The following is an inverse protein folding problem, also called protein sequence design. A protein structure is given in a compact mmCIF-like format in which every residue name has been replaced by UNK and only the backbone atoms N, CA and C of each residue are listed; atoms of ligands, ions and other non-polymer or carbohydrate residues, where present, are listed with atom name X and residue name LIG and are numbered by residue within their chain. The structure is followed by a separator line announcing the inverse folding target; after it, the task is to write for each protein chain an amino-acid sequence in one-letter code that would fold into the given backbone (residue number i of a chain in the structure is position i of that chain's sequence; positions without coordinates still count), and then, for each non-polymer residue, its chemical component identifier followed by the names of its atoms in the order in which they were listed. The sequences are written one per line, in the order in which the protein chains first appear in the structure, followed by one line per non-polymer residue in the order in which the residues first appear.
data_IF_145984314674
#
_entry.id   IF_145984314674
#
_cell.length_a   1.000
_cell.length_b   1.000
_cell.length_c   1.000
_cell.angle_alpha   90.00
_cell.angle_beta   90.00
_cell.angle_gamma   90.00
#
_symmetry.space_group_name_H-M   'P 1'
#
loop_
_entity.id
_entity.type
_entity.pdbx_description
1 polymer ?
#
# COMPACT_ATOMS: atom_id res chain seq x y z
N UNK A 1 -15.98 -5.92 -3.49
CA UNK A 1 -15.09 -4.26 -3.91
C UNK A 1 -14.25 -4.69 -5.21
N UNK A 2 -14.19 -3.95 -6.33
CA UNK A 2 -13.27 -4.25 -7.78
C UNK A 2 -12.09 -3.90 -7.30
N UNK A 3 -11.19 -4.56 -8.41
CA UNK A 3 -9.73 -3.98 -7.99
C UNK A 3 -9.69 -2.13 -8.69
N UNK A 4 -10.50 -2.12 -9.64
CA UNK A 4 -10.48 -1.01 -10.06
C UNK A 4 -11.35 0.24 -9.03
N UNK A 5 -11.75 -0.03 -8.56
CA UNK A 5 -12.56 0.89 -7.12
C UNK A 5 -11.33 1.07 -6.22
N UNK A 6 -11.42 -0.45 -5.64
CA UNK A 6 -9.88 -0.22 -4.60
C UNK A 6 -8.67 0.86 -4.83
N UNK A 7 -8.05 0.25 -6.18
CA UNK A 7 -6.65 1.02 -6.57
C UNK A 7 -7.22 2.48 -7.10
N UNK A 8 -8.53 3.27 -6.95
CA UNK A 8 -8.44 4.83 -7.01
C UNK A 8 -9.08 5.26 -5.78
N UNK A 9 -9.70 4.62 -4.90
CA UNK A 9 -9.93 4.55 -3.46
C UNK A 9 -8.36 5.25 -2.96
N UNK A 10 -7.92 4.05 -2.91
CA UNK A 10 -6.29 4.00 -1.70
C UNK A 10 -5.72 5.00 -2.57
N UNK A 11 -5.45 5.52 -4.14
CA UNK A 11 -4.98 6.44 -4.35
C UNK A 11 -5.73 7.94 -3.75
N UNK A 12 -6.70 7.93 -3.91
CA UNK A 12 -7.44 9.34 -3.44
C UNK A 12 -7.06 9.44 -2.11
N UNK A 13 -7.83 8.84 -1.22
CA UNK A 13 -7.95 8.84 0.01
C UNK A 13 -6.68 9.02 1.23
N UNK A 14 -5.16 7.67 0.28
CA UNK A 14 -4.17 7.65 0.96
C UNK A 14 -2.97 8.22 0.10
N UNK A 15 -2.66 7.77 -1.17
CA UNK A 15 -1.55 7.84 -1.55
C UNK A 15 -1.27 9.38 -2.07
N UNK A 16 -2.48 10.25 -2.74
CA UNK A 16 -2.37 11.53 -2.65
C UNK A 16 -2.16 12.58 -1.86
N UNK A 17 -3.11 12.28 -0.90
CA UNK A 17 -2.77 12.89 0.43
C UNK A 17 -1.45 12.89 1.10
N UNK A 18 -0.74 11.82 1.25
CA UNK A 18 0.70 10.99 1.99
C UNK A 18 1.90 11.97 1.32
N UNK A 19 1.79 11.88 -0.08
CA UNK A 19 2.51 12.26 -1.32
C UNK A 19 2.60 14.20 -1.00
N UNK A 20 1.37 14.36 -1.13
CA UNK A 20 1.35 16.06 -0.61
C UNK A 20 1.97 16.41 0.56
N UNK A 21 1.63 16.03 1.68
CA UNK A 21 1.99 16.39 2.81
C UNK A 21 3.50 16.27 3.07
N UNK A 22 3.63 15.27 2.53
CA UNK A 22 5.43 14.46 2.84
C UNK A 22 6.51 15.51 1.14
N UNK A 23 5.86 16.11 0.54
CA UNK A 23 6.09 16.53 -0.65
C UNK A 23 7.32 15.41 -1.30
N UNK A 24 6.89 14.03 -1.52
CA UNK A 24 7.57 13.37 -2.18
C UNK A 24 7.68 13.37 -3.66
N UNK A 25 9.01 13.00 -4.39
CA UNK A 25 8.14 13.17 -5.78
C UNK A 25 7.77 12.06 -6.41
N UNK A 26 6.47 12.36 -6.28
CA UNK A 26 5.59 11.04 -6.82
C UNK A 26 4.78 11.72 -8.21
N UNK A 27 4.61 10.76 -9.08
CA UNK A 27 3.54 11.01 -10.56
C UNK A 27 2.73 9.57 -10.62
N UNK A 28 1.25 9.90 -10.25
CA UNK A 28 0.34 8.79 -10.73
C UNK A 28 0.72 8.13 -12.19
N UNK A 29 0.96 8.87 -13.14
CA UNK A 29 1.69 8.38 -14.52
C UNK A 29 2.56 7.78 -14.45
N UNK A 30 3.87 7.86 -13.78
CA UNK A 30 4.81 6.96 -13.21
C UNK A 30 4.48 5.69 -13.78
N UNK A 31 5.17 5.35 -14.72
CA UNK A 31 5.17 3.32 -14.83
C UNK A 31 5.85 2.52 -13.47
N UNK A 32 6.14 2.95 -12.64
CA UNK A 32 6.35 2.79 -11.82
C UNK A 32 5.34 2.05 -9.73
N UNK A 33 4.34 2.57 -10.29
CA UNK A 33 2.98 2.81 -10.18
C UNK A 33 2.30 1.75 -9.64
N UNK A 34 2.88 0.81 -8.77
CA UNK A 34 2.09 -0.35 -8.84
C UNK A 34 0.77 -0.49 -7.40
N UNK A 35 -0.14 -1.02 -7.08
CA UNK A 35 -1.23 -1.24 -6.51
C UNK A 35 -1.82 -2.55 -6.34
N UNK A 36 -1.39 -3.16 -5.24
CA UNK A 36 -2.06 -4.75 -5.45
C UNK A 36 -1.65 -5.14 -6.25
N UNK A 37 0.50 -5.51 -7.01
CA UNK A 37 0.70 -6.01 -7.93
C UNK A 37 0.41 -7.80 -8.12
N UNK A 38 -0.03 -7.78 -6.73
CA UNK A 38 -0.45 -9.63 -7.11
C UNK A 38 -1.31 -9.99 -7.01
N UNK A 39 -2.69 -9.11 -7.36
CA UNK A 39 -3.72 -9.43 -7.68
C UNK A 39 -4.57 -9.20 -5.82
N UNK A 40 -6.18 -10.14 -5.98
CA UNK A 40 -6.66 -9.65 -4.88
C UNK A 40 -6.65 -10.11 -3.67
N UNK A 41 -6.61 -9.25 -3.16
CA UNK A 41 -6.17 -9.72 -1.57
C UNK A 41 -7.20 -9.95 -0.62
N UNK A 42 -7.95 -10.90 0.02
CA UNK A 42 -8.75 -11.20 0.53
C UNK A 42 -8.53 -11.65 1.72
N UNK A 43 -7.46 -12.47 2.27
CA UNK A 43 -6.96 -13.23 3.59
C UNK A 43 -5.93 -12.43 3.82
N UNK A 44 -5.81 -11.94 5.06
CA UNK A 44 -4.25 -11.13 5.42
C UNK A 44 -4.63 -11.83 7.32
N UNK A 45 -3.63 -10.80 7.86
CA UNK A 45 -3.35 -10.95 9.10
C UNK A 45 -2.47 -12.44 9.62
N UNK A 46 -2.70 -13.06 10.98
CA UNK A 46 -2.52 -14.24 11.62
C UNK A 46 -2.26 -15.58 10.95
N UNK A 47 -3.82 -15.62 9.80
CA UNK A 47 -3.94 -16.88 9.55
C UNK A 47 -3.01 -17.08 7.97
N UNK A 48 -2.67 -16.13 7.20
CA UNK A 48 -1.39 -15.84 6.18
C UNK A 48 -0.20 -15.55 6.38
N UNK A 49 0.37 -15.25 7.81
CA UNK A 49 1.35 -15.70 8.43
C UNK A 49 1.83 -15.43 9.83
N UNK A 50 3.11 -15.74 9.98
CA UNK A 50 3.00 -16.10 11.54
C UNK A 50 3.86 -14.75 12.06
N UNK A 51 3.68 -14.02 12.63
CA UNK A 51 3.61 -13.09 13.27
C UNK A 51 4.82 -13.44 14.48
N UNK A 52 6.12 -12.98 14.70
CA UNK A 52 7.25 -13.48 15.36
C UNK A 52 7.15 -11.95 16.05
N UNK A 53 7.59 -11.77 17.63
CA UNK A 53 8.21 -10.35 18.63
C UNK A 53 9.65 -10.18 17.40
N UNK A 54 9.93 -8.90 17.34
CA UNK A 54 11.07 -8.46 17.08
C UNK A 54 11.14 -8.62 15.84
N UNK A 55 10.48 -8.48 14.52
CA UNK A 55 10.57 -9.09 13.50
C UNK A 55 10.27 -7.83 12.05
N UNK A 56 10.43 -6.54 13.19
CA UNK A 56 10.14 -5.49 12.45
C UNK A 56 10.97 -4.51 12.57
N UNK A 57 12.32 -4.59 13.62
CA UNK A 57 13.20 -3.69 13.75
C UNK A 57 13.55 -2.76 12.68
N UNK A 58 14.14 -2.90 11.90
CA UNK A 58 13.99 -1.33 10.70
C UNK A 58 12.85 -0.81 10.37
N UNK A 59 11.96 -1.38 10.56
CA UNK A 59 10.51 -0.20 10.42
C UNK A 59 10.25 0.45 11.43
N UNK A 60 10.86 -0.33 12.57
CA UNK A 60 10.17 0.49 13.90
C UNK A 60 11.03 1.83 14.10
N UNK A 61 12.47 1.54 13.34
CA UNK A 61 13.55 2.89 12.96
C UNK A 61 13.35 3.66 11.92
#
# INVERSE_FOLDING_TARGET
ISNSQVREDVYRQIVNPLIAKYKLPFDKSDSSYIMNGTGVWTIGGPTSDAGLTGRKIIVDT
#
